data_IF_970957209111
#
_entry.id   IF_970957209111
#
_cell.length_a   1.000
_cell.length_b   1.000
_cell.length_c   1.000
_cell.angle_alpha   90.00
_cell.angle_beta   90.00
_cell.angle_gamma   90.00
#
_symmetry.space_group_name_H-M   'P 1'
#
loop_
_entity.id
_entity.type
_entity.pdbx_description
1 polymer ?
#
# COMPACT_ATOMS: atom_id res chain seq x y z
N UNK A 1 8.63 -7.56 -2.38
CA UNK A 1 8.22 -8.53 -2.06
C UNK A 1 6.76 -8.51 -2.17
N UNK A 2 5.86 -8.29 -3.23
CA UNK A 2 4.57 -8.00 -2.92
C UNK A 2 4.05 -8.95 -2.58
N UNK A 3 3.51 -10.24 -2.93
CA UNK A 3 3.13 -11.45 -1.92
C UNK A 3 3.84 -12.56 -1.82
N UNK A 4 5.33 -12.03 -0.62
CA UNK A 4 6.43 -13.02 -0.76
C UNK A 4 7.57 -12.60 -1.46
N UNK A 5 8.93 -13.39 -1.09
CA UNK A 5 9.83 -12.71 -2.21
C UNK A 5 10.11 -13.44 -2.92
N UNK A 6 8.95 -12.64 -4.29
CA UNK A 6 8.64 -13.02 -5.31
C UNK A 6 9.59 -13.04 -6.38
N UNK A 7 10.68 -12.21 -6.59
CA UNK A 7 12.24 -12.47 -7.67
C UNK A 7 13.22 -13.48 -7.08
N UNK A 8 12.97 -14.55 -5.92
CA UNK A 8 13.76 -15.12 -5.58
C UNK A 8 13.38 -16.76 -6.16
N UNK A 9 14.32 -16.85 -6.50
CA UNK A 9 13.74 -18.75 -6.89
C UNK A 9 13.29 -19.65 -5.85
N UNK A 10 12.63 -20.45 -5.65
CA UNK A 10 12.09 -21.26 -4.35
C UNK A 10 11.87 -21.08 -3.24
N UNK A 11 11.65 -19.01 -3.36
CA UNK A 11 11.18 -18.80 -2.30
C UNK A 11 9.40 -19.19 -2.10
N UNK A 12 8.88 -18.69 -0.82
CA UNK A 12 7.55 -18.75 -0.72
C UNK A 12 6.42 -17.50 -1.38
N UNK A 13 5.69 -18.37 -1.59
CA UNK A 13 4.69 -17.46 -2.49
C UNK A 13 3.21 -16.81 -2.05
N UNK A 14 2.84 -16.19 -1.62
CA UNK A 14 1.53 -15.98 -1.19
C UNK A 14 0.61 -15.14 -1.92
N UNK A 15 -1.02 -15.42 -1.59
CA UNK A 15 -1.68 -14.80 -2.36
C UNK A 15 -1.22 -13.20 -3.08
N UNK A 16 -1.63 -12.67 -3.72
CA UNK A 16 -1.49 -11.49 -4.10
C UNK A 16 -2.67 -10.77 -2.77
N UNK A 17 -2.27 -8.94 -2.52
CA UNK A 17 -2.76 -8.63 -1.79
C UNK A 17 -4.62 -8.54 -1.95
N UNK A 18 -5.03 -8.82 -3.20
CA UNK A 18 -6.39 -9.14 -3.19
C UNK A 18 -7.01 -10.23 -2.63
N UNK A 19 -6.42 -11.18 -2.66
CA UNK A 19 -6.47 -12.27 -2.08
C UNK A 19 -6.51 -12.01 -0.58
N UNK A 20 -5.49 -11.48 0.01
CA UNK A 20 -5.43 -11.36 1.21
C UNK A 20 -6.36 -10.22 2.18
N UNK A 21 -7.29 -9.51 1.01
CA UNK A 21 -7.90 -8.48 1.50
C UNK A 21 -8.84 -9.30 1.34
N UNK A 22 -9.77 -10.32 0.78
CA UNK A 22 -10.80 -10.90 1.10
C UNK A 22 -10.72 -11.79 2.05
N UNK A 23 -10.02 -12.21 2.75
CA UNK A 23 -9.84 -12.86 4.00
C UNK A 23 -10.17 -11.95 5.25
N UNK A 24 -10.20 -10.29 5.13
CA UNK A 24 -10.11 -9.65 5.76
C UNK A 24 -9.46 -10.16 7.61
N UNK A 25 -8.55 -10.88 7.46
CA UNK A 25 -7.95 -11.24 8.53
C UNK A 25 -6.46 -10.81 8.72
N UNK A 26 -6.23 -9.50 9.60
CA UNK A 26 -4.67 -8.95 10.01
C UNK A 26 -3.87 -9.92 10.57
N UNK A 27 -4.50 -10.44 11.72
CA UNK A 27 -3.54 -11.84 12.14
C UNK A 27 -2.86 -12.58 10.92
N UNK A 28 -3.40 -13.40 10.07
CA UNK A 28 -2.73 -13.47 8.64
C UNK A 28 -2.09 -13.04 7.93
N UNK A 29 -2.31 -11.85 7.56
CA UNK A 29 -1.47 -10.81 7.09
C UNK A 29 -0.40 -10.62 7.77
N UNK A 30 -0.42 -10.18 9.37
CA UNK A 30 0.82 -10.19 10.15
C UNK A 30 1.95 -11.44 9.56
N UNK A 31 1.43 -12.31 9.59
CA UNK A 31 2.22 -13.99 9.81
C UNK A 31 2.87 -14.04 8.14
N UNK A 32 2.11 -13.36 7.37
CA UNK A 32 2.11 -13.70 5.97
C UNK A 32 3.90 -12.52 5.42
N UNK A 33 3.58 -11.42 6.09
CA UNK A 33 4.57 -10.39 6.43
C UNK A 33 5.71 -11.00 7.18
N UNK A 34 5.74 -11.54 8.40
CA UNK A 34 6.83 -12.03 8.75
C UNK A 34 7.51 -12.49 8.46
N UNK A 35 6.96 -14.19 7.67
CA UNK A 35 7.29 -15.46 6.73
C UNK A 35 8.33 -14.45 5.69
N UNK A 36 7.99 -13.65 5.09
CA UNK A 36 8.46 -12.56 3.81
C UNK A 36 9.80 -12.20 4.56
N UNK A 37 9.73 -11.91 5.79
CA UNK A 37 10.78 -10.65 6.50
C UNK A 37 11.80 -11.64 6.40
N UNK A 38 11.44 -12.90 6.81
CA UNK A 38 12.61 -14.01 7.57
C UNK A 38 13.48 -13.96 6.48
N UNK A 39 12.79 -14.46 5.39
CA UNK A 39 13.03 -15.24 4.19
C UNK A 39 13.82 -14.07 3.48
N UNK A 40 13.69 -12.52 3.29
CA UNK A 40 14.69 -11.37 3.30
C UNK A 40 15.66 -11.36 3.75
N UNK A 41 15.51 -11.49 4.91
CA UNK A 41 16.86 -11.57 6.33
C UNK A 41 17.79 -12.56 5.66
N UNK A 42 17.05 -13.54 5.62
CA UNK A 42 18.16 -15.08 5.25
C UNK A 42 19.20 -14.53 3.89
N UNK A 43 18.62 -13.49 3.14
CA UNK A 43 19.26 -13.59 2.43
C UNK A 43 19.84 -12.15 1.82
N UNK A 44 19.97 -11.38 3.13
CA UNK A 44 20.52 -10.08 2.94
C UNK A 44 19.94 -8.81 3.01
N UNK A 45 18.44 -9.08 2.20
CA UNK A 45 17.38 -8.08 1.75
C UNK A 45 17.30 -7.76 3.56
N UNK A 46 17.43 -6.05 3.40
CA UNK A 46 17.57 -5.65 4.84
C UNK A 46 15.96 -4.45 4.07
N UNK A 47 15.27 -4.29 2.81
CA UNK A 47 14.28 -3.29 2.55
C UNK A 47 13.15 -4.02 1.82
N UNK A 48 11.83 -4.15 1.79
CA UNK A 48 10.52 -4.44 0.87
C UNK A 48 10.15 -3.06 0.37
N UNK A 49 10.03 -3.12 -1.04
CA UNK A 49 9.22 -2.41 -1.92
C UNK A 49 7.53 -3.16 -1.52
N UNK A 50 6.91 -2.94 0.00
CA UNK A 50 5.52 -3.05 0.29
C UNK A 50 5.38 -2.97 1.67
N UNK A 51 4.23 -2.71 1.81
CA UNK A 51 2.52 -3.53 1.31
C UNK A 51 2.09 -2.34 -0.09
N UNK A 52 1.40 -2.30 -0.80
CA UNK A 52 1.01 -1.68 -1.75
C UNK A 52 -0.93 -1.08 -0.82
N UNK A 53 -0.58 -0.23 -0.68
CA UNK A 53 -1.48 0.70 0.47
C UNK A 53 -2.89 1.72 -0.93
N UNK A 54 -3.24 1.48 -1.52
CA UNK A 54 -3.80 1.56 -2.77
C UNK A 54 -5.33 1.31 -2.22
N UNK A 55 -5.92 2.55 -2.44
CA UNK A 55 -7.53 2.25 -2.55
C UNK A 55 -8.22 2.14 -3.94
N UNK A 56 -8.32 0.60 -4.07
CA UNK A 56 -8.29 0.12 -5.61
C UNK A 56 -9.94 0.33 -5.89
N UNK A 57 -10.53 1.38 -6.94
CA UNK A 57 -11.87 1.13 -6.96
C UNK A 57 -12.29 1.19 -8.67
N UNK A 58 -11.42 1.21 -9.31
CA UNK A 58 -11.66 0.86 -10.96
C UNK A 58 -10.90 -0.59 -11.26
N UNK A 59 -11.70 -1.15 -11.76
CA UNK A 59 -11.49 -2.78 -11.84
C UNK A 59 -10.56 -2.77 -13.62
N UNK A 60 -10.49 -1.53 -14.00
CA UNK A 60 -10.12 -1.37 -15.31
C UNK A 60 -8.01 -1.65 -15.05
N UNK A 61 -7.92 -0.85 -13.62
CA UNK A 61 -6.48 -0.37 -13.54
C UNK A 61 -5.97 -1.83 -13.69
N UNK A 62 -4.86 -1.85 -14.25
CA UNK A 62 -3.86 -3.35 -14.16
C UNK A 62 -3.34 -3.57 -13.28
N UNK A 63 -3.23 -2.57 -12.14
CA UNK A 63 -2.42 -3.14 -10.95
C UNK A 63 -3.35 -3.66 -9.43
N UNK A 64 -4.28 -3.77 -10.15
CA UNK A 64 -6.04 -3.68 -8.63
C UNK A 64 -5.20 -4.89 -7.68
N UNK A 65 -5.11 -5.78 -8.39
CA UNK A 65 -5.06 -7.31 -7.78
C UNK A 65 -3.57 -6.77 -7.01
N UNK A 66 -2.86 -5.76 -6.33
CA UNK A 66 -1.78 -5.48 -5.69
C UNK A 66 -2.04 -4.64 -4.32
N UNK A 67 -3.30 -4.17 -4.06
CA UNK A 67 -4.05 -3.96 -2.93
C UNK A 67 -4.77 -5.09 -2.42
N UNK A 68 -5.11 -4.78 -1.32
CA UNK A 68 -6.21 -5.51 -0.57
C UNK A 68 -7.80 -4.96 -0.73
N UNK A 69 -7.81 -4.00 -1.09
CA UNK A 69 -9.47 -3.78 -2.16
C UNK A 69 -9.54 -2.43 -2.63
N UNK A 70 -10.78 -2.25 -2.33
CA UNK A 70 -11.59 -0.77 -2.66
C UNK A 70 -11.41 0.25 -1.34
N UNK A 71 -11.82 -0.41 -0.33
CA UNK A 71 -12.50 0.12 1.18
C UNK A 71 -10.95 0.43 1.88
N UNK A 72 -11.16 1.81 2.15
CA UNK A 72 -9.51 2.40 2.81
C UNK A 72 -9.92 1.96 4.35
N UNK A 73 -10.97 1.59 4.87
CA UNK A 73 -10.27 1.48 6.55
C UNK A 73 -9.73 -0.37 6.35
N UNK A 74 -10.46 -1.07 5.35
CA UNK A 74 -9.38 -2.46 5.05
C UNK A 74 -8.11 -2.19 4.53
N UNK A 75 -8.22 -2.05 3.66
CA UNK A 75 -7.05 -1.47 3.05
C UNK A 75 -6.01 -1.00 4.47
N UNK A 76 -6.15 0.34 5.62
CA UNK A 76 -5.93 0.84 6.66
C UNK A 76 -4.89 -0.58 7.67
N UNK A 77 -5.97 -1.37 8.16
CA UNK A 77 -6.18 -2.60 8.61
C UNK A 77 -4.98 -3.43 8.41
N UNK A 78 -5.55 -4.20 6.82
CA UNK A 78 -4.58 -4.98 6.09
C UNK A 78 -2.54 -4.44 6.18
N UNK A 79 -2.78 -3.28 5.74
CA UNK A 79 -1.62 -2.43 5.59
C UNK A 79 -0.81 -2.58 6.50
N UNK A 80 -1.18 -2.03 7.80
CA UNK A 80 -0.86 -1.67 9.49
C UNK A 80 0.28 -3.26 9.27
N UNK A 81 -1.11 -4.16 9.45
CA UNK A 81 -0.87 -5.40 10.05
C UNK A 81 0.30 -6.01 9.15
N UNK A 82 0.56 -5.81 7.84
CA UNK A 82 1.44 -6.13 6.79
C UNK A 82 2.76 -5.51 7.22
N UNK A 83 3.02 -3.93 7.50
CA UNK A 83 3.97 -3.68 8.01
C UNK A 83 4.42 -4.21 9.90
N UNK A 84 3.74 -4.38 10.50
CA UNK A 84 4.04 -4.78 11.30
C UNK A 84 4.81 -6.29 11.22
N UNK A 85 4.21 -6.98 10.40
CA UNK A 85 5.06 -8.32 9.93
C UNK A 85 6.24 -8.14 9.43
N UNK A 86 6.47 -7.07 8.67
CA UNK A 86 8.05 -6.69 7.59
C UNK A 86 8.57 -5.99 9.10
N UNK A 87 8.45 -4.96 10.06
CA UNK A 87 9.53 -4.27 10.43
C UNK A 87 9.57 -4.84 11.90
N UNK A 88 8.52 -6.05 12.82
CA UNK A 88 8.02 -6.29 13.96
C UNK A 88 7.62 -5.21 14.89
N UNK A 89 8.27 -5.16 15.92
CA UNK A 89 7.67 -4.30 16.83
C UNK A 89 8.56 -3.38 17.53
N UNK A 90 9.55 -3.38 17.19
CA UNK A 90 10.29 -1.90 16.72
C UNK A 90 10.96 -1.49 15.89
N UNK A 91 10.08 -0.13 15.59
CA UNK A 91 10.04 0.58 14.36
C UNK A 91 11.66 1.39 14.83
N UNK A 92 12.28 1.50 15.54
CA UNK A 92 13.99 1.85 15.45
C UNK A 92 14.85 0.50 15.09
N UNK A 93 14.22 -0.42 15.59
CA UNK A 93 15.55 -1.81 14.70
C UNK A 93 14.40 -2.89 13.97
N UNK A 94 13.99 -2.09 12.55
CA UNK A 94 12.85 -2.94 11.94
C UNK A 94 13.78 -4.53 11.64
N UNK A 95 13.01 -5.63 11.15
CA UNK A 95 13.67 -7.05 10.64
C UNK A 95 14.10 -6.51 9.51
N UNK A 96 13.18 -6.15 9.04
CA UNK A 96 13.26 -5.31 7.24
C UNK A 96 12.11 -4.38 7.56
N UNK A 97 13.04 -3.25 6.47
CA UNK A 97 12.47 -1.67 6.21
C UNK A 97 10.85 -2.23 5.38
N UNK A 98 9.87 -1.73 5.47
CA UNK A 98 8.49 -1.63 4.63
C UNK A 98 8.45 -0.44 3.59
N UNK A 99 8.16 -0.43 2.95
CA UNK A 99 7.38 0.60 1.81
C UNK A 99 6.28 0.69 1.47
N UNK A 100 5.17 1.87 2.31
CA UNK A 100 3.81 2.03 1.62
C UNK A 100 4.51 3.16 0.36
N UNK A 101 3.85 1.88 -0.97
CA UNK A 101 3.10 2.51 -2.10
C UNK A 101 2.01 2.36 -2.97
N UNK A 102 1.36 2.80 -3.75
CA UNK A 102 1.91 4.33 -4.18
C UNK A 102 1.65 5.31 -4.03
N UNK A 103 2.50 6.11 -2.95
CA UNK A 103 1.62 7.47 -2.45
C UNK A 103 1.33 8.70 -3.55
N UNK A 104 0.35 9.10 -3.79
CA UNK A 104 -0.39 8.31 -3.30
C UNK A 104 -1.90 8.52 -4.63
N UNK A 105 -2.80 8.07 -4.22
CA UNK A 105 -3.75 7.74 -5.30
C UNK A 105 -3.44 7.10 -6.62
N UNK A 106 -2.54 6.71 -7.42
CA UNK A 106 -2.24 6.37 -8.44
C UNK A 106 -3.06 5.17 -8.62
N UNK A 107 -3.89 4.17 -7.79
CA UNK A 107 -5.16 3.21 -8.51
C UNK A 107 -6.26 4.39 -8.91
N UNK A 108 -6.09 5.30 -9.01
CA UNK A 108 -7.15 6.41 -9.75
C UNK A 108 -7.48 7.13 -11.17
N UNK A 109 -6.29 6.23 -12.12
CA UNK A 109 -6.61 7.68 -13.39
C UNK A 109 -7.90 7.04 -13.77
N UNK A 110 -8.13 8.49 -14.58
CA UNK A 110 -9.57 8.76 -14.89
C UNK A 110 -9.90 7.79 -15.82
N UNK A 111 -9.36 6.71 -16.77
CA UNK A 111 -9.59 5.97 -17.94
C UNK A 111 -9.06 4.72 -17.25
N UNK A 112 -8.33 4.47 -16.23
CA UNK A 112 -8.06 2.64 -15.35
C UNK A 112 -6.86 2.62 -15.93
N UNK A 113 -6.31 3.64 -17.07
CA UNK A 113 -4.96 3.07 -18.04
C UNK A 113 -3.56 3.26 -16.65
N UNK A 114 -2.78 2.90 -16.45
CA UNK A 114 -1.84 2.79 -15.64
C UNK A 114 -0.80 3.88 -16.29
N UNK A 115 -0.03 4.88 -14.86
CA UNK A 115 0.77 6.21 -15.09
C UNK A 115 -0.06 7.20 -15.93
N UNK A 116 -1.35 7.46 -15.94
CA UNK A 116 -2.34 8.44 -16.53
C UNK A 116 -2.60 9.35 -15.86
N UNK A 117 -3.74 10.33 -15.92
CA UNK A 117 -4.00 11.41 -15.00
C UNK A 117 -5.02 10.44 -14.51
N UNK A 118 -4.78 11.19 -12.81
CA UNK A 118 -5.78 11.21 -12.39
C UNK A 118 -5.86 12.20 -11.50
N UNK A 119 -7.36 12.08 -11.03
CA UNK A 119 -8.05 13.71 -11.03
C UNK A 119 -8.74 13.41 -9.57
N UNK A 120 -8.07 13.82 -8.49
CA UNK A 120 -8.84 13.49 -7.17
C UNK A 120 -8.34 15.06 -6.30
N UNK A 121 -9.39 15.92 -6.24
CA UNK A 121 -9.95 16.78 -5.30
C UNK A 121 -9.56 16.59 -3.84
N UNK A 122 -8.72 17.12 -3.82
CA UNK A 122 -8.59 17.87 -2.15
C UNK A 122 -9.95 18.33 -1.26
N UNK A 123 -10.14 17.19 -0.48
CA UNK A 123 -10.96 17.74 0.64
C UNK A 123 -10.34 18.05 1.66
N UNK A 124 -10.49 19.39 1.95
CA UNK A 124 -10.06 19.74 3.50
C UNK A 124 -11.23 19.27 4.53
N UNK A 125 -11.29 18.60 5.36
CA UNK A 125 -12.24 18.54 6.17
C UNK A 125 -13.09 20.44 6.42
N UNK A 126 -14.08 20.08 6.46
CA UNK A 126 -14.30 21.83 6.51
C UNK A 126 -14.76 21.71 8.55
N UNK A 127 -14.06 22.23 9.04
CA UNK A 127 -14.44 22.37 10.57
C UNK A 127 -15.81 22.97 10.59
N UNK A 128 -16.84 21.67 11.30
CA UNK A 128 -18.14 22.00 12.02
C UNK A 128 -18.31 23.18 11.72
N UNK A 129 -19.19 24.01 10.73
CA UNK A 129 -19.54 25.43 10.83
C UNK A 129 -18.68 26.64 10.26
N UNK A 130 -17.46 25.92 9.02
CA UNK A 130 -16.55 27.10 8.44
C UNK A 130 -16.90 26.46 7.31
N UNK A 131 -16.95 27.81 6.23
CA UNK A 131 -17.12 27.52 4.71
C UNK A 131 -16.05 27.29 4.10
N UNK A 132 -15.89 26.32 3.23
CA UNK A 132 -14.54 25.83 2.50
C UNK A 132 -13.87 27.30 2.03
N UNK A 133 -12.49 27.34 2.32
CA UNK A 133 -11.73 28.38 1.92
C UNK A 133 -11.12 27.84 0.82
N UNK A 134 -11.50 28.81 -0.52
CA UNK A 134 -10.83 28.55 -1.83
C UNK A 134 -9.55 27.76 -1.07
N UNK A 135 -8.85 26.62 -2.23
CA UNK A 135 -7.56 26.24 -1.83
C UNK A 135 -6.32 27.19 -2.04
N UNK A 136 -5.72 27.93 -1.82
CA UNK A 136 -4.51 28.58 -2.38
C UNK A 136 -3.83 28.19 -3.66
N UNK A 137 -3.73 29.31 -4.09
CA UNK A 137 -2.77 28.51 -5.55
C UNK A 137 -1.41 28.10 -5.16
N UNK A 138 -1.21 26.92 -6.06
CA UNK A 138 0.22 26.32 -6.40
C UNK A 138 0.93 27.16 -7.01
N UNK A 139 2.54 27.70 -6.23
CA UNK A 139 3.21 28.02 -6.69
C UNK A 139 3.53 27.73 -8.45
N UNK A 140 3.91 28.23 -8.96
CA UNK A 140 3.84 28.01 -10.33
C UNK A 140 5.69 27.70 -10.26
N UNK A 141 6.35 27.00 -10.41
CA UNK A 141 7.53 26.14 -10.72
C UNK A 141 7.65 26.52 -12.37
N UNK A 142 8.34 27.59 -12.62
CA UNK A 142 8.67 27.79 -13.83
C UNK A 142 9.68 26.79 -14.26
N UNK A 143 10.16 26.31 -15.39
CA UNK A 143 10.43 25.45 -15.89
C UNK A 143 12.33 25.96 -16.00
#
# INVERSE_FOLDING_TARGET
>A
AVHGNNNVLGAEIFPHPIGLGATADAGLVTKGGAATAKGAQAMGIRWTFAPVLEVSRDARYGRYYESFGEDPILDSVLGAAAIKGFQGNDPSHPIIAATDKHFAAYSQPIAGHDRTMAEIPMRVPSRPGSTPASPPPWPTVHR
#
